data_IF_061319935406
#
_entry.id   IF_061319935406
#
_cell.length_a   1.000
_cell.length_b   1.000
_cell.length_c   1.000
_cell.angle_alpha   90.00
_cell.angle_beta   90.00
_cell.angle_gamma   90.00
#
_symmetry.space_group_name_H-M   'P 1'
#
loop_
_entity.id
_entity.type
_entity.pdbx_description
1 polymer ?
#
# COMPACT_ATOMS: atom_id res chain seq x y z
N UNK A 1 28.30 13.32 17.68
CA UNK A 1 27.56 14.47 16.40
C UNK A 1 26.10 13.79 16.25
N UNK A 2 25.32 14.99 16.84
CA UNK A 2 23.42 14.96 16.77
C UNK A 2 23.56 15.08 15.27
N UNK A 3 22.83 14.14 14.82
CA UNK A 3 22.51 14.46 13.39
C UNK A 3 20.90 14.97 13.84
N UNK A 4 20.77 16.35 13.40
CA UNK A 4 19.76 16.99 13.13
C UNK A 4 18.95 16.49 12.18
N UNK A 5 17.43 15.99 12.78
CA UNK A 5 16.54 15.25 12.05
C UNK A 5 15.32 16.44 11.06
N UNK A 6 16.27 16.23 10.05
CA UNK A 6 15.58 17.43 9.08
C UNK A 6 13.88 16.82 9.29
N UNK A 7 13.09 17.46 10.00
CA UNK A 7 11.63 17.28 9.64
C UNK A 7 11.14 17.95 8.57
N UNK A 8 10.94 17.11 7.53
CA UNK A 8 10.49 16.97 6.06
C UNK A 8 9.07 17.15 6.44
N UNK A 9 8.64 18.66 5.84
CA UNK A 9 6.98 18.41 5.64
C UNK A 9 6.04 16.86 4.89
N UNK A 10 4.75 16.83 5.66
CA UNK A 10 4.82 15.28 4.66
C UNK A 10 4.57 15.02 2.94
N UNK A 11 4.20 16.27 2.73
CA UNK A 11 4.41 16.01 1.21
C UNK A 11 5.80 16.15 0.77
N UNK A 12 6.62 16.84 1.40
CA UNK A 12 8.08 17.11 0.84
C UNK A 12 8.67 15.28 1.07
N UNK A 13 8.03 14.45 2.12
CA UNK A 13 8.57 13.32 3.10
C UNK A 13 7.90 12.37 2.00
N UNK A 14 6.42 12.41 1.20
CA UNK A 14 5.72 11.90 0.37
C UNK A 14 6.58 11.49 -1.42
N UNK A 15 6.83 13.07 -1.42
CA UNK A 15 8.14 13.37 -3.01
C UNK A 15 9.37 12.33 -2.65
N UNK A 16 10.17 12.44 -1.60
CA UNK A 16 10.95 11.73 -1.46
C UNK A 16 11.20 10.44 -1.26
N UNK A 17 10.14 9.76 -0.44
CA UNK A 17 8.95 8.33 -0.87
C UNK A 17 8.79 7.86 -1.96
N UNK A 18 8.83 8.71 -3.10
CA UNK A 18 7.72 8.70 -4.54
C UNK A 18 9.35 9.10 -5.48
N UNK A 19 10.43 9.68 -5.07
CA UNK A 19 11.57 9.65 -5.58
C UNK A 19 12.02 8.16 -5.52
N UNK A 20 12.31 7.59 -4.32
CA UNK A 20 13.01 6.48 -4.15
C UNK A 20 12.68 5.24 -4.81
N UNK A 21 11.24 5.17 -5.01
CA UNK A 21 10.07 4.30 -5.46
C UNK A 21 10.69 4.37 -7.24
N UNK A 22 10.36 5.66 -7.57
CA UNK A 22 10.17 5.79 -9.37
C UNK A 22 12.11 5.31 -9.50
N UNK A 23 13.07 5.76 -8.58
CA UNK A 23 14.51 5.07 -9.04
C UNK A 23 14.33 3.00 -9.02
N UNK A 24 13.79 2.82 -8.34
CA UNK A 24 13.40 1.38 -8.52
C UNK A 24 12.03 0.60 -8.46
N UNK A 25 11.43 1.11 -9.30
CA UNK A 25 10.42 0.80 -9.57
C UNK A 25 10.19 -0.89 -10.62
N UNK A 26 11.04 -0.25 -11.25
CA UNK A 26 11.18 -1.36 -12.46
C UNK A 26 12.07 -2.78 -11.75
N UNK A 27 12.80 -2.57 -10.97
CA UNK A 27 13.32 -3.63 -10.34
C UNK A 27 12.45 -4.36 -9.08
N UNK A 28 11.32 -4.12 -8.62
CA UNK A 28 10.26 -4.15 -7.66
C UNK A 28 9.53 -4.75 -8.71
N UNK A 29 9.40 -4.35 -10.21
CA UNK A 29 7.92 -5.44 -11.25
C UNK A 29 8.99 -6.08 -11.96
N UNK A 30 10.06 -6.34 -11.61
CA UNK A 30 10.58 -7.83 -12.04
C UNK A 30 9.77 -8.86 -12.11
N UNK A 31 9.63 -9.38 -13.73
CA UNK A 31 8.80 -10.53 -13.87
C UNK A 31 8.80 -11.67 -12.85
N UNK A 32 9.82 -12.27 -12.97
CA UNK A 32 10.28 -13.24 -12.45
C UNK A 32 10.59 -13.02 -10.79
N UNK A 33 10.69 -12.32 -9.92
CA UNK A 33 11.01 -11.82 -9.10
C UNK A 33 10.60 -12.33 -7.68
N UNK A 34 9.26 -13.37 -7.52
CA UNK A 34 9.03 -13.86 -7.52
C UNK A 34 9.22 -15.50 -7.53
N UNK A 35 10.06 -15.71 -7.84
CA UNK A 35 10.66 -17.00 -8.62
C UNK A 35 12.03 -17.37 -7.12
N UNK A 36 12.35 -15.84 -6.82
CA UNK A 36 13.46 -16.22 -5.95
C UNK A 36 12.73 -16.30 -4.64
N UNK A 37 13.55 -16.69 -3.63
CA UNK A 37 13.29 -16.52 -2.19
C UNK A 37 13.80 -15.28 -1.41
N UNK A 38 13.14 -14.81 -0.71
CA UNK A 38 13.28 -13.03 -0.40
C UNK A 38 15.32 -13.33 0.30
N UNK A 39 16.09 -14.43 0.68
CA UNK A 39 17.21 -13.87 0.66
C UNK A 39 18.11 -13.61 -0.69
N UNK A 40 17.60 -14.56 -1.64
CA UNK A 40 18.09 -14.41 -3.34
C UNK A 40 17.67 -12.74 -3.87
N UNK A 41 16.32 -12.59 -3.68
CA UNK A 41 15.92 -11.20 -3.57
C UNK A 41 16.52 -10.19 -3.15
N UNK A 42 17.19 -10.09 -2.06
CA UNK A 42 18.11 -9.16 -1.43
C UNK A 42 19.39 -9.17 -2.02
N UNK A 43 20.11 -10.71 -2.45
CA UNK A 43 21.04 -10.73 -2.90
C UNK A 43 21.05 -9.82 -4.43
N UNK A 44 19.90 -10.01 -5.14
CA UNK A 44 19.98 -9.47 -6.42
C UNK A 44 19.64 -7.63 -6.16
N UNK A 45 19.05 -7.38 -5.08
CA UNK A 45 19.20 -5.61 -4.86
C UNK A 45 20.78 -5.06 -4.91
N UNK A 46 21.32 -6.12 -3.65
CA UNK A 46 22.95 -5.48 -3.84
C UNK A 46 23.77 -5.69 -5.14
N UNK A 47 23.22 -6.64 -6.18
CA UNK A 47 24.16 -6.59 -7.53
C UNK A 47 23.62 -5.99 -8.47
N UNK A 48 22.26 -5.25 -8.30
CA UNK A 48 21.96 -4.11 -8.43
C UNK A 48 22.43 -2.54 -8.22
N UNK A 49 22.65 -2.75 -6.63
CA UNK A 49 23.09 -1.20 -6.53
C UNK A 49 24.81 -1.28 -7.29
N UNK A 50 25.56 -2.40 -7.21
CA UNK A 50 26.85 -2.57 -7.44
C UNK A 50 26.88 -2.29 -9.05
N UNK A 51 26.23 -3.24 -9.88
CA UNK A 51 25.83 -3.22 -11.07
C UNK A 51 25.74 -1.29 -11.69
N UNK A 52 25.25 -0.46 -11.12
CA UNK A 52 24.50 0.59 -11.05
C UNK A 52 25.72 1.80 -10.36
N UNK A 53 26.47 1.32 -10.20
CA UNK A 53 27.15 2.05 -8.97
C UNK A 53 26.96 2.73 -7.88
N UNK A 54 25.55 2.19 -7.58
CA UNK A 54 24.90 3.02 -6.39
C UNK A 54 25.13 3.28 -5.13
N UNK A 55 25.37 4.21 -4.37
CA UNK A 55 25.67 3.91 -2.85
C UNK A 55 24.59 3.06 -1.54
N UNK A 56 25.81 1.72 -1.53
CA UNK A 56 24.69 0.91 -0.62
C UNK A 56 24.29 1.58 0.56
N UNK A 57 22.93 2.09 0.20
CA UNK A 57 22.15 2.29 1.51
C UNK A 57 21.32 1.55 2.35
N UNK A 58 21.82 1.12 3.36
CA UNK A 58 20.68 0.14 4.03
C UNK A 58 19.16 0.54 4.59
N UNK A 59 18.61 2.12 4.61
CA UNK A 59 17.74 2.32 4.69
C UNK A 59 16.71 2.10 3.31
N UNK A 60 17.62 2.37 2.25
CA UNK A 60 16.80 2.26 0.92
C UNK A 60 16.72 0.72 0.46
N UNK A 61 17.67 0.02 0.54
CA UNK A 61 17.57 -1.21 0.40
C UNK A 61 16.20 -1.95 1.29
N UNK A 62 16.08 -1.61 2.61
CA UNK A 62 14.80 -2.12 3.72
C UNK A 62 13.87 -1.57 2.90
N UNK A 63 13.78 -0.34 2.29
CA UNK A 63 12.72 0.21 1.73
C UNK A 63 12.24 -0.52 0.43
N UNK A 64 12.91 -1.06 -0.45
CA UNK A 64 12.90 -1.68 -1.42
C UNK A 64 12.19 -2.91 -1.22
N UNK A 65 12.95 -3.48 -0.13
CA UNK A 65 12.07 -5.16 0.53
C UNK A 65 10.99 -4.66 0.39
N UNK A 66 10.73 -3.55 1.34
CA UNK A 66 8.95 -3.61 1.94
C UNK A 66 8.37 -3.57 0.24
N UNK A 67 8.48 -2.94 -0.50
CA UNK A 67 7.51 -2.42 -1.42
C UNK A 67 7.94 -4.10 -2.30
N UNK A 68 8.35 -5.03 -2.23
CA UNK A 68 8.71 -6.00 -3.15
C UNK A 68 8.04 -6.83 -1.77
N UNK A 69 7.81 -7.10 -0.66
CA UNK A 69 6.65 -7.82 0.00
C UNK A 69 5.41 -7.46 -0.13
N UNK A 70 5.33 -5.75 -0.09
CA UNK A 70 3.74 -5.06 -0.17
C UNK A 70 2.92 -5.55 -1.48
N UNK A 71 3.89 -5.68 -2.78
CA UNK A 71 3.40 -6.64 -4.04
C UNK A 71 3.15 -7.92 -3.66
N UNK A 72 4.00 -8.34 -3.46
CA UNK A 72 3.97 -10.02 -3.08
C UNK A 72 2.55 -10.00 -2.81
N UNK A 73 2.19 -9.58 -1.45
CA UNK A 73 0.97 -9.90 -0.84
C UNK A 73 -0.05 -9.42 -1.54
N UNK A 74 -0.27 -7.90 -2.46
CA UNK A 74 -0.88 -7.68 -2.79
C UNK A 74 -1.27 -8.55 -3.87
N UNK A 75 -0.84 -8.81 -4.66
CA UNK A 75 -0.92 -10.24 -5.79
C UNK A 75 -1.00 -11.25 -5.08
N UNK A 76 -0.37 -12.10 -4.18
CA UNK A 76 -1.13 -13.47 -3.25
C UNK A 76 -2.55 -12.80 -3.09
N UNK A 77 -3.33 -12.21 -2.57
CA UNK A 77 -4.86 -11.79 -1.74
C UNK A 77 -5.70 -11.44 -2.68
N UNK A 78 -5.49 -10.44 -3.43
CA UNK A 78 -6.24 -9.14 -4.17
C UNK A 78 -5.84 -9.29 -5.36
N UNK A 79 -5.38 -10.00 -6.36
CA UNK A 79 -5.05 -10.06 -7.51
C UNK A 79 -4.32 -9.03 -8.42
N UNK A 80 -3.76 -8.03 -7.38
CA UNK A 80 -3.55 -6.80 -7.86
C UNK A 80 -4.22 -5.87 -8.17
N UNK A 81 -5.24 -5.75 -7.22
CA UNK A 81 -6.45 -5.06 -7.25
C UNK A 81 -6.76 -4.70 -6.11
N UNK A 82 -7.53 -3.25 -6.26
CA UNK A 82 -8.09 -3.08 -5.02
C UNK A 82 -9.79 -3.63 -4.54
N UNK A 83 -9.62 -3.93 -3.88
CA UNK A 83 -10.86 -4.68 -3.60
C UNK A 83 -12.45 -3.79 -3.86
N UNK A 84 -12.26 -2.50 -3.27
CA UNK A 84 -13.74 -1.42 -3.85
C UNK A 84 -13.68 -1.15 -5.02
N UNK A 85 -12.92 -1.38 -6.05
CA UNK A 85 -13.30 -0.63 -7.25
C UNK A 85 -12.20 -1.25 -8.65
N UNK A 86 -11.72 -2.32 -8.45
CA UNK A 86 -11.21 -2.92 -9.18
C UNK A 86 -9.97 -2.37 -9.71
N UNK A 87 -9.24 -0.87 -9.33
CA UNK A 87 -8.18 -0.31 -9.85
C UNK A 87 -7.19 -1.58 -9.70
N UNK A 88 -6.64 -1.54 -10.88
CA UNK A 88 -4.74 -2.63 -10.47
C UNK A 88 -4.04 -1.90 -9.78
N UNK A 89 -3.64 -2.41 -8.83
CA UNK A 89 -1.97 -2.48 -8.13
C UNK A 89 -0.73 -2.60 -9.38
N UNK A 90 -0.51 -1.18 -9.75
CA UNK A 90 0.40 -1.55 -11.06
C UNK A 90 1.72 -0.89 -10.81
N UNK A 91 2.72 -1.02 -11.69
CA UNK A 91 4.17 -0.49 -11.36
C UNK A 91 4.21 0.84 -11.05
N UNK A 92 3.27 2.13 -11.57
CA UNK A 92 3.12 3.21 -11.22
C UNK A 92 2.19 3.70 -9.40
N UNK A 93 1.66 2.77 -9.40
CA UNK A 93 0.68 2.60 -8.26
C UNK A 93 0.75 1.84 -6.74
N UNK A 94 1.50 1.29 -6.81
CA UNK A 94 2.19 0.30 -5.99
C UNK A 94 1.89 1.05 -4.36
N UNK A 95 2.61 2.12 -4.60
CA UNK A 95 2.69 3.03 -3.48
C UNK A 95 1.66 3.20 -2.54
N UNK A 96 0.62 4.21 -3.52
CA UNK A 96 -0.86 4.36 -3.02
C UNK A 96 -1.66 3.41 -2.63
N UNK A 97 -1.39 1.56 -2.74
CA UNK A 97 -2.09 0.68 -1.95
C UNK A 97 -2.00 0.49 -0.55
N UNK A 98 -3.34 0.50 0.81
CA UNK A 98 -3.06 0.48 1.78
C UNK A 98 -3.64 -1.21 2.33
N UNK A 99 -3.08 -1.81 3.05
CA UNK A 99 -3.94 -3.01 3.99
C UNK A 99 -4.58 -1.91 4.77
N UNK A 100 -6.65 -2.26 4.72
CA UNK A 100 -7.02 -1.50 5.41
C UNK A 100 -8.21 -2.72 6.45
N UNK A 101 -8.27 -2.33 7.81
CA UNK A 101 -8.89 -3.53 8.49
C UNK A 101 -10.34 -3.43 8.19
N UNK A 102 -11.19 -4.50 8.36
CA UNK A 102 -12.88 -4.73 7.64
C UNK A 102 -13.58 -4.56 9.51
N UNK A 103 -12.90 -4.54 10.64
CA UNK A 103 -12.94 -4.68 11.67
C UNK A 103 -12.38 -3.37 12.37
N UNK A 104 -12.78 -3.17 13.51
CA UNK A 104 -11.99 -2.49 14.52
C UNK A 104 -11.02 -2.67 15.27
N UNK A 105 -11.20 -4.35 15.58
CA UNK A 105 -10.14 -4.63 15.85
C UNK A 105 -8.86 -5.21 15.11
N UNK A 106 -7.25 -4.20 15.54
CA UNK A 106 -6.68 -4.02 15.32
C UNK A 106 -5.16 -4.06 15.75
N UNK A 107 -4.73 -5.36 15.30
CA UNK A 107 -3.34 -5.69 16.52
C UNK A 107 -2.16 -5.24 16.14
N UNK A 108 -2.26 -4.58 14.80
CA UNK A 108 -0.87 -4.30 14.58
C UNK A 108 -1.36 -3.21 13.26
N UNK A 109 -0.07 -1.81 12.74
CA UNK A 109 -0.15 -1.61 11.20
C UNK A 109 0.65 -1.93 10.60
N UNK A 110 0.34 -1.54 9.22
CA UNK A 110 1.83 -2.27 8.05
C UNK A 110 2.70 -1.45 8.39
N UNK A 111 3.45 -0.82 8.89
CA UNK A 111 4.23 -0.03 9.71
C UNK A 111 4.90 -0.92 10.56
N UNK A 112 4.60 -1.54 11.46
CA UNK A 112 5.03 -2.55 12.20
C UNK A 112 5.15 -3.87 11.09
N UNK A 113 4.19 -4.46 10.82
CA UNK A 113 4.14 -5.71 10.00
C UNK A 113 5.23 -5.65 8.89
N UNK A 114 5.17 -4.70 8.06
CA UNK A 114 6.40 -4.72 7.16
C UNK A 114 7.77 -5.39 7.68
N UNK A 115 8.22 -5.50 8.47
CA UNK A 115 9.28 -5.80 9.49
C UNK A 115 9.34 -7.04 9.80
N UNK A 116 8.32 -7.91 9.19
CA UNK A 116 7.73 -9.70 9.43
C UNK A 116 8.34 -10.44 8.27
N UNK A 117 8.40 -11.45 8.30
CA UNK A 117 8.96 -12.48 7.53
C UNK A 117 7.28 -12.35 6.69
N UNK A 118 7.54 -12.89 5.00
CA UNK A 118 6.06 -12.90 4.34
C UNK A 118 4.85 -14.03 5.35
N UNK A 119 5.42 -15.19 5.54
CA UNK A 119 4.65 -15.73 6.72
C UNK A 119 3.98 -14.75 8.11
N UNK A 120 4.75 -14.05 8.38
CA UNK A 120 4.12 -13.37 9.50
C UNK A 120 3.70 -12.49 8.95
N UNK A 121 3.46 -12.02 7.98
CA UNK A 121 2.48 -10.92 7.26
C UNK A 121 1.15 -11.62 6.61
N UNK A 122 1.21 -12.64 6.02
CA UNK A 122 -0.42 -13.65 5.30
C UNK A 122 -0.79 -13.77 7.33
N UNK A 123 -0.06 -13.94 8.21
CA UNK A 123 -1.05 -14.26 9.07
C UNK A 123 -1.68 -13.48 10.19
N UNK A 124 -1.13 -12.16 10.20
CA UNK A 124 -1.50 -10.22 10.53
C UNK A 124 -2.70 -10.52 9.07
N UNK A 125 -2.52 -10.54 8.22
CA UNK A 125 -3.24 -10.34 7.11
C UNK A 125 -5.09 -10.99 7.34
N UNK A 126 -4.53 -12.20 7.42
CA UNK A 126 -5.60 -13.48 7.82
C UNK A 126 -6.51 -12.71 9.01
N UNK A 127 -5.88 -12.61 10.27
CA UNK A 127 -6.20 -12.25 11.82
C UNK A 127 -6.93 -10.97 11.73
N UNK A 128 -6.33 -9.84 11.50
CA UNK A 128 -6.31 -8.48 11.41
C UNK A 128 -7.42 -7.98 10.52
N UNK A 129 -8.11 -9.30 9.88
CA UNK A 129 -9.19 -9.06 8.59
C UNK A 129 -9.03 -7.86 7.61
N UNK A 130 -7.94 -7.56 7.06
CA UNK A 130 -7.33 -6.87 6.47
C UNK A 130 -7.89 -7.37 5.05
N UNK A 131 -8.05 -5.81 3.79
CA UNK A 131 -8.34 -5.97 2.56
C UNK A 131 -7.68 -5.03 2.08
N UNK A 132 -6.83 -5.18 0.75
CA UNK A 132 -6.19 -3.67 0.04
C UNK A 132 -7.34 -2.95 -1.21
N UNK A 133 -6.90 -1.76 -0.40
CA UNK A 133 -7.35 -0.46 -0.83
C UNK A 133 -6.76 0.10 -1.60
N UNK A 134 -6.96 0.97 -2.90
CA UNK A 134 -6.25 2.47 -3.28
C UNK A 134 -6.38 3.24 -2.07
N UNK A 135 -5.33 4.15 -2.42
CA UNK A 135 -5.12 5.83 -1.49
C UNK A 135 -6.83 6.03 -1.62
N UNK A 136 -7.20 6.27 -3.23
CA UNK A 136 -8.53 7.16 -3.21
C UNK A 136 -9.75 6.49 -2.14
N UNK A 137 -10.26 5.53 -2.28
CA UNK A 137 -10.96 4.34 -1.91
C UNK A 137 -10.49 4.20 -0.41
N UNK A 138 -9.50 4.19 0.34
CA UNK A 138 -9.11 4.40 1.70
C UNK A 138 -9.94 5.45 2.36
N UNK A 139 -9.44 6.79 1.03
CA UNK A 139 -10.07 8.26 1.79
C UNK A 139 -11.42 8.40 2.16
N UNK A 140 -11.78 8.24 0.73
CA UNK A 140 -13.24 8.50 0.94
C UNK A 140 -14.37 7.50 1.89
N UNK A 141 -13.80 6.19 2.34
CA UNK A 141 -14.11 5.74 3.28
C UNK A 141 -13.98 5.96 4.90
N UNK A 142 -12.79 6.64 4.64
CA UNK A 142 -12.49 7.58 5.92
C UNK A 142 -13.10 8.74 6.29
N UNK A 143 -13.60 9.48 4.80
CA UNK A 143 -14.13 10.72 5.02
C UNK A 143 -15.42 11.04 5.42
N UNK A 144 -15.85 10.45 7.25
CA UNK A 144 -16.97 10.77 7.45
C UNK A 144 -17.60 11.93 7.32
N UNK A 145 -16.95 13.24 7.76
CA UNK A 145 -17.10 14.49 8.26
C UNK A 145 -17.33 14.85 6.69
N UNK A 146 -16.60 14.99 5.55
CA UNK A 146 -17.09 15.42 4.90
C UNK A 146 -18.11 14.67 3.97
N UNK A 147 -18.57 13.59 3.80
CA UNK A 147 -19.70 13.21 3.18
C UNK A 147 -21.35 13.53 4.25
N UNK A 148 -20.59 13.56 5.62
CA UNK A 148 -21.77 14.58 6.66
C UNK A 148 -22.27 16.04 5.89
N UNK A 149 -21.31 16.87 5.43
CA UNK A 149 -21.37 17.99 5.13
C UNK A 149 -21.70 18.26 3.58
N UNK A 150 -21.67 17.72 2.89
CA UNK A 150 -21.51 17.63 1.05
C UNK A 150 -23.05 18.12 0.17
N UNK A 151 -23.79 18.56 0.66
CA UNK A 151 -25.28 19.00 0.47
C UNK A 151 -24.64 20.64 0.94
N UNK A 152 -24.75 20.77 2.06
CA UNK A 152 -24.17 21.84 2.35
C UNK A 152 -22.62 22.58 1.40
N UNK A 153 -21.53 22.08 1.48
CA UNK A 153 -20.68 22.17 1.10
C UNK A 153 -20.99 22.74 -0.30
N UNK A 154 -21.54 21.78 -1.37
CA UNK A 154 -21.49 22.08 -3.13
C UNK A 154 -23.23 22.50 -3.16
N UNK A 155 -23.78 22.60 -1.84
CA UNK A 155 -24.95 23.50 -2.64
C UNK A 155 -25.92 21.93 -3.45
N UNK A 156 -25.47 20.70 -3.45
CA UNK A 156 -26.04 19.94 -4.24
C UNK A 156 -26.17 18.89 -3.45
N UNK A 157 -27.87 18.31 -3.54
CA UNK A 157 -28.10 16.79 -2.95
C UNK A 157 -28.01 15.70 -3.78
N UNK A 158 -28.22 15.90 -5.13
CA UNK A 158 -28.01 15.09 -6.12
C UNK A 158 -26.59 14.04 -5.90
N UNK A 159 -25.49 15.12 -5.65
CA UNK A 159 -24.30 15.11 -5.49
C UNK A 159 -24.29 13.72 -3.93
N UNK A 160 -24.82 14.50 -3.21
CA UNK A 160 -24.76 13.65 -1.54
C UNK A 160 -25.61 12.42 -2.40
N UNK A 161 -26.34 12.17 -2.62
CA UNK A 161 -27.09 10.85 -2.97
C UNK A 161 -26.10 10.04 -3.91
N UNK A 162 -25.63 10.13 -4.81
CA UNK A 162 -24.22 9.67 -5.71
C UNK A 162 -23.73 9.19 -4.49
N UNK A 163 -22.60 10.19 -3.68
CA UNK A 163 -21.75 10.03 -2.92
C UNK A 163 -22.43 9.01 -1.98
N UNK A 164 -23.41 8.93 -1.48
CA UNK A 164 -23.55 7.70 -0.39
C UNK A 164 -24.32 6.32 -1.32
N UNK A 165 -24.28 6.69 -2.43
CA UNK A 165 -24.53 5.20 -3.22
C UNK A 165 -23.15 4.54 -3.55
N UNK A 166 -22.23 5.24 -4.22
CA UNK A 166 -21.02 4.80 -4.03
C UNK A 166 -20.12 4.14 -2.84
N UNK A 167 -20.21 5.12 -1.73
CA UNK A 167 -19.70 4.82 -0.37
C UNK A 167 -20.50 3.43 -0.50
N UNK A 168 -21.72 2.95 -0.35
CA UNK A 168 -22.67 1.98 -0.15
C UNK A 168 -22.09 0.75 -0.98
N UNK A 169 -21.58 0.96 -2.21
CA UNK A 169 -21.10 -0.49 -2.77
C UNK A 169 -20.09 -0.23 -2.21
N UNK A 170 -19.19 0.60 -2.18
CA UNK A 170 -17.70 0.23 -1.89
C UNK A 170 -17.49 -1.02 -0.57
N UNK A 171 -18.42 -0.51 0.54
CA UNK A 171 -18.67 -1.13 1.97
C UNK A 171 -19.14 -2.73 1.29
N UNK A 172 -20.44 -3.04 0.69
CA UNK A 172 -20.42 -3.91 0.02
C UNK A 172 -19.56 -5.00 -0.58
N UNK A 173 -18.69 -4.14 -1.26
CA UNK A 173 -17.14 -4.92 -2.17
C UNK A 173 -16.11 -5.09 -1.57
N UNK A 174 -16.20 -4.36 0.05
CA UNK A 174 -15.50 -4.81 1.10
C UNK A 174 -16.04 -5.42 1.76
N UNK A 175 -17.06 -6.06 2.35
CA UNK A 175 -17.58 -7.02 3.04
C UNK A 175 -17.75 -8.13 2.48
N UNK A 176 -17.64 -8.12 1.17
CA UNK A 176 -17.95 -9.45 0.40
C UNK A 176 -16.91 -10.50 -0.10
N UNK A 177 -15.61 -9.55 -0.23
CA UNK A 177 -14.46 -9.82 -0.24
C UNK A 177 -14.29 -11.52 0.63
N UNK A 178 -13.59 -12.49 0.04
CA UNK A 178 -13.02 -13.46 0.68
C UNK A 178 -11.58 -14.04 0.05
N UNK A 179 -10.89 -14.18 1.15
CA UNK A 179 -9.14 -14.69 0.55
C UNK A 179 -9.86 -15.94 0.02
N UNK A 180 -8.95 -16.21 -1.42
CA UNK A 180 -9.13 -17.60 -2.07
C UNK A 180 -8.01 -18.20 -0.87
N UNK A 181 -8.70 -19.51 -0.65
CA UNK A 181 -7.87 -20.52 -0.10
C UNK A 181 -6.67 -21.14 -0.73
#
# INVERSE_FOLDING_TARGET
MVKESINLCVDCHEKTQSLIYQNFKILIYEKDLFIYSFKEIKELIYLYFNKNKLVLDKLVIKRILYWIKKRYIIEYFYNSECVSCGKPCDINSLQSFIFHHRTEKKTNIWGAVKKRNIKGIIEWIKEDDCVCLCANCHIILQSKIYLKYVDIIFNDEDLKVKLTKELQKMKLDIKSFKFKN
#
